data_IF_479868285672
#
_entry.id   IF_479868285672
#
_cell.length_a   1.000
_cell.length_b   1.000
_cell.length_c   1.000
_cell.angle_alpha   90.00
_cell.angle_beta   90.00
_cell.angle_gamma   90.00
#
_symmetry.space_group_name_H-M   'P 1'
#
loop_
_entity.id
_entity.type
_entity.pdbx_description
1 polymer ?
2 non-polymer ?
3 water ?
#
# COMPACT_ATOMS: atom_id res chain seq x y z
N UNK A 3 14.25 13.37 -17.08
CA UNK A 3 12.91 12.88 -17.30
C UNK A 3 12.16 13.80 -18.25
N UNK A 4 11.27 13.20 -19.04
CA UNK A 4 10.33 13.95 -19.85
C UNK A 4 9.50 14.83 -18.93
N UNK A 5 8.93 15.91 -19.47
CA UNK A 5 7.99 16.72 -18.70
C UNK A 5 6.70 15.94 -18.39
N UNK A 6 6.17 16.04 -17.19
CA UNK A 6 4.86 15.43 -16.93
C UNK A 6 3.82 15.99 -17.90
N UNK A 7 2.83 15.18 -18.26
CA UNK A 7 1.81 15.58 -19.21
C UNK A 7 0.48 15.83 -18.51
N UNK A 8 0.17 17.10 -18.21
CA UNK A 8 -1.04 17.33 -17.45
C UNK A 8 -2.29 17.06 -18.25
N UNK A 9 -2.26 17.33 -19.58
CA UNK A 9 -3.43 17.03 -20.41
C UNK A 9 -3.73 15.53 -20.38
N UNK A 10 -2.67 14.72 -20.46
CA UNK A 10 -2.85 13.29 -20.29
C UNK A 10 -3.35 12.90 -18.91
N UNK A 11 -2.81 13.49 -17.86
CA UNK A 11 -3.36 13.23 -16.52
C UNK A 11 -4.84 13.58 -16.40
N UNK A 12 -5.20 14.75 -16.98
CA UNK A 12 -6.61 15.18 -16.99
C UNK A 12 -7.49 14.12 -17.67
N UNK A 13 -7.05 13.60 -18.81
CA UNK A 13 -7.81 12.59 -19.52
C UNK A 13 -7.90 11.30 -18.71
N UNK A 14 -6.86 10.87 -17.99
CA UNK A 14 -6.95 9.64 -17.17
C UNK A 14 -8.02 9.84 -16.11
N UNK A 15 -8.00 10.97 -15.38
CA UNK A 15 -9.01 11.15 -14.34
C UNK A 15 -10.41 11.16 -14.93
N UNK A 16 -10.61 11.88 -16.06
CA UNK A 16 -11.94 11.91 -16.67
C UNK A 16 -12.41 10.53 -17.09
N UNK A 17 -11.48 9.72 -17.62
CA UNK A 17 -11.85 8.35 -17.97
C UNK A 17 -12.24 7.57 -16.73
N UNK A 18 -11.49 7.70 -15.64
CA UNK A 18 -11.84 6.96 -14.41
C UNK A 18 -13.22 7.34 -13.92
N UNK A 19 -13.59 8.60 -14.00
CA UNK A 19 -14.95 8.98 -13.62
C UNK A 19 -15.96 8.28 -14.54
N UNK A 20 -15.69 8.26 -15.85
CA UNK A 20 -16.64 7.65 -16.81
C UNK A 20 -16.82 6.14 -16.52
N UNK A 21 -15.86 5.55 -15.82
CA UNK A 21 -15.89 4.11 -15.53
C UNK A 21 -16.41 3.82 -14.13
N UNK A 22 -16.75 4.80 -13.32
CA UNK A 22 -17.42 4.60 -12.06
C UNK A 22 -16.71 5.08 -10.84
N UNK A 23 -15.56 5.74 -10.98
CA UNK A 23 -14.97 6.37 -9.81
C UNK A 23 -15.73 7.64 -9.48
N UNK A 24 -16.24 7.81 -8.26
CA UNK A 24 -16.88 9.09 -7.97
C UNK A 24 -15.92 10.28 -8.08
N UNK A 25 -14.67 10.08 -7.70
CA UNK A 25 -13.63 11.08 -7.75
C UNK A 25 -12.29 10.40 -8.03
N UNK A 26 -11.39 11.19 -8.62
CA UNK A 26 -10.06 10.72 -8.97
C UNK A 26 -9.09 11.87 -8.93
N UNK A 27 -7.87 11.66 -8.46
CA UNK A 27 -6.95 12.79 -8.35
C UNK A 27 -5.50 12.30 -8.40
N UNK A 28 -4.57 13.23 -8.58
CA UNK A 28 -3.15 12.92 -8.73
C UNK A 28 -2.32 14.13 -8.39
N UNK A 29 -1.21 13.88 -7.69
CA UNK A 29 -0.20 14.89 -7.40
C UNK A 29 1.17 14.45 -7.81
N UNK A 30 1.88 15.28 -8.57
CA UNK A 30 3.29 15.00 -8.94
C UNK A 30 4.19 15.98 -8.27
N UNK A 31 5.23 15.52 -7.62
CA UNK A 31 6.30 16.43 -7.19
C UNK A 31 7.43 16.22 -8.20
N UNK A 32 7.59 17.19 -9.12
CA UNK A 32 8.62 17.07 -10.16
C UNK A 32 9.83 17.93 -9.76
N UNK A 33 10.69 17.36 -8.91
CA UNK A 33 11.89 18.05 -8.48
C UNK A 33 11.63 19.49 -8.03
N UNK A 34 10.58 19.67 -7.22
CA UNK A 34 10.24 20.97 -6.69
C UNK A 34 9.18 21.80 -7.40
N UNK A 35 8.70 21.27 -8.52
CA UNK A 35 7.55 21.87 -9.21
C UNK A 35 6.38 20.91 -9.07
N UNK A 36 5.24 21.42 -8.57
CA UNK A 36 4.11 20.58 -8.28
C UNK A 36 3.14 20.53 -9.46
N UNK A 37 2.60 19.36 -9.73
CA UNK A 37 1.43 19.19 -10.59
C UNK A 37 0.31 18.61 -9.76
N UNK A 38 -0.91 19.13 -9.90
CA UNK A 38 -2.03 18.64 -9.08
C UNK A 38 -3.31 18.76 -9.87
N UNK A 39 -4.01 17.63 -10.00
CA UNK A 39 -5.28 17.59 -10.71
C UNK A 39 -6.27 16.71 -9.97
N UNK A 40 -7.55 17.06 -10.03
CA UNK A 40 -8.59 16.25 -9.39
C UNK A 40 -9.87 16.41 -10.17
N UNK A 41 -10.70 15.38 -10.24
CA UNK A 41 -12.01 15.53 -10.86
C UNK A 41 -13.03 14.76 -10.02
N UNK A 42 -14.23 15.31 -9.92
CA UNK A 42 -15.32 14.54 -9.26
C UNK A 42 -15.42 14.84 -7.78
N UNK A 43 -15.97 13.84 -7.06
CA UNK A 43 -16.49 14.06 -5.71
C UNK A 43 -15.84 13.19 -4.65
N UNK A 44 -15.54 13.81 -3.53
CA UNK A 44 -15.12 13.12 -2.30
C UNK A 44 -16.29 12.43 -1.63
N UNK A 45 -17.45 13.07 -1.73
CA UNK A 45 -18.66 12.50 -1.11
C UNK A 45 -19.73 12.61 -2.18
N UNK A 46 -20.20 11.45 -2.66
CA UNK A 46 -21.13 11.44 -3.79
C UNK A 46 -22.56 11.74 -3.37
N UNK A 47 -22.87 11.65 -2.07
CA UNK A 47 -24.19 11.97 -1.58
C UNK A 47 -24.30 13.46 -1.30
N UNK A 48 -23.27 14.10 -0.77
CA UNK A 48 -23.32 15.54 -0.56
C UNK A 48 -22.81 16.31 -1.77
N UNK A 49 -22.06 15.70 -2.66
CA UNK A 49 -21.53 16.41 -3.81
C UNK A 49 -20.24 17.13 -3.51
N UNK A 50 -19.68 17.03 -2.32
CA UNK A 50 -18.42 17.72 -2.04
C UNK A 50 -17.32 17.28 -2.97
N UNK A 51 -16.62 18.25 -3.61
CA UNK A 51 -15.61 17.92 -4.59
C UNK A 51 -14.39 17.27 -3.96
N UNK A 52 -13.77 16.34 -4.65
CA UNK A 52 -12.46 15.76 -4.26
C UNK A 52 -11.35 16.74 -4.57
N UNK A 53 -10.31 16.75 -3.75
CA UNK A 53 -9.15 17.59 -3.95
C UNK A 53 -7.90 16.83 -3.49
N UNK A 54 -6.74 17.27 -4.03
CA UNK A 54 -5.50 16.56 -3.75
C UNK A 54 -5.08 16.71 -2.27
N UNK A 55 -5.73 17.50 -1.46
CA UNK A 55 -5.37 17.54 -0.04
C UNK A 55 -6.25 16.60 0.78
N UNK A 56 -7.21 15.92 0.18
CA UNK A 56 -8.06 15.04 0.96
C UNK A 56 -7.33 13.81 1.44
N UNK A 57 -7.47 13.49 2.75
CA UNK A 57 -6.87 12.26 3.25
C UNK A 57 -7.63 11.04 2.75
N UNK A 58 -6.94 9.89 2.75
CA UNK A 58 -7.54 8.64 2.28
C UNK A 58 -6.80 7.46 2.87
N UNK A 59 -7.43 6.30 2.70
CA UNK A 59 -6.83 5.02 3.16
C UNK A 59 -5.94 4.49 2.06
N UNK A 60 -4.66 4.29 2.35
CA UNK A 60 -3.67 3.92 1.34
C UNK A 60 -3.56 2.42 1.15
N UNK A 61 -4.28 1.61 1.94
CA UNK A 61 -4.26 0.17 1.76
C UNK A 61 -2.84 -0.37 1.81
N UNK A 62 -2.52 -1.25 0.86
CA UNK A 62 -1.29 -2.02 0.91
C UNK A 62 -0.05 -1.18 0.77
N UNK A 63 -0.14 0.12 0.45
CA UNK A 63 1.04 1.01 0.54
C UNK A 63 1.63 0.93 1.94
N UNK A 64 0.78 0.61 2.94
CA UNK A 64 1.23 0.38 4.29
C UNK A 64 2.40 -0.56 4.39
N UNK A 65 2.45 -1.55 3.49
CA UNK A 65 3.57 -2.51 3.54
C UNK A 65 4.93 -1.81 3.41
N UNK A 66 5.01 -0.70 2.63
CA UNK A 66 6.31 -0.03 2.53
C UNK A 66 6.70 0.62 3.84
N UNK A 67 5.70 1.14 4.55
CA UNK A 67 5.99 1.70 5.89
C UNK A 67 6.47 0.62 6.83
N UNK A 68 5.81 -0.53 6.83
CA UNK A 68 6.25 -1.66 7.67
C UNK A 68 7.65 -2.10 7.29
N UNK A 69 7.92 -2.17 5.98
CA UNK A 69 9.26 -2.59 5.56
C UNK A 69 10.35 -1.60 5.99
N UNK A 70 10.06 -0.29 5.88
CA UNK A 70 11.06 0.65 6.34
C UNK A 70 11.39 0.44 7.80
N UNK A 71 10.38 0.23 8.65
CA UNK A 71 10.64 0.00 10.08
C UNK A 71 11.52 -1.23 10.24
N UNK A 72 11.18 -2.32 9.59
CA UNK A 72 11.94 -3.57 9.72
C UNK A 72 13.36 -3.36 9.24
N UNK A 73 13.57 -2.63 8.15
CA UNK A 73 14.94 -2.45 7.66
C UNK A 73 15.74 -1.53 8.57
N UNK A 74 15.12 -0.56 9.23
CA UNK A 74 15.85 0.18 10.26
C UNK A 74 16.22 -0.74 11.43
N UNK A 75 15.35 -1.71 11.80
CA UNK A 75 15.71 -2.68 12.87
C UNK A 75 16.86 -3.52 12.40
N UNK A 76 17.01 -3.85 11.14
CA UNK A 76 18.20 -4.55 10.61
C UNK A 76 19.40 -3.66 10.75
N UNK A 77 19.31 -2.38 10.38
CA UNK A 77 20.44 -1.44 10.58
C UNK A 77 20.87 -1.37 12.02
N UNK A 78 19.94 -1.48 12.95
CA UNK A 78 20.27 -1.44 14.38
C UNK A 78 20.75 -2.76 14.95
N UNK A 79 20.76 -3.81 14.14
CA UNK A 79 21.31 -5.07 14.67
C UNK A 79 20.26 -5.89 15.38
N UNK A 80 18.97 -5.54 15.29
CA UNK A 80 17.94 -6.26 16.03
C UNK A 80 17.24 -7.33 15.25
N UNK A 81 17.52 -7.42 13.93
CA UNK A 81 16.76 -8.28 13.06
C UNK A 81 17.71 -8.74 11.97
N UNK A 82 17.69 -10.02 11.63
CA UNK A 82 18.51 -10.55 10.55
C UNK A 82 17.54 -10.98 9.46
N UNK A 83 17.64 -10.41 8.26
CA UNK A 83 16.70 -10.79 7.18
C UNK A 83 16.69 -12.30 6.87
N UNK A 84 17.84 -12.97 7.08
CA UNK A 84 17.88 -14.40 6.73
C UNK A 84 17.66 -15.36 7.88
N UNK A 85 17.32 -14.81 9.06
CA UNK A 85 16.87 -15.67 10.17
C UNK A 85 15.41 -16.12 9.95
N UNK A 86 15.10 -17.29 10.52
CA UNK A 86 13.73 -17.80 10.59
C UNK A 86 12.79 -16.80 11.27
N UNK A 87 11.58 -16.69 10.78
CA UNK A 87 10.56 -15.94 11.51
C UNK A 87 10.41 -16.51 12.95
N UNK A 88 10.39 -17.85 13.02
CA UNK A 88 10.20 -18.52 14.33
C UNK A 88 11.35 -18.26 15.29
N UNK A 89 12.53 -17.79 14.81
CA UNK A 89 13.56 -17.39 15.74
C UNK A 89 13.05 -16.30 16.67
N UNK A 90 12.24 -15.36 16.15
CA UNK A 90 11.75 -14.20 16.89
C UNK A 90 10.37 -14.38 17.47
N UNK A 91 9.55 -15.20 16.82
CA UNK A 91 8.16 -15.45 17.18
C UNK A 91 8.01 -16.97 17.27
N UNK A 92 8.50 -17.56 18.38
CA UNK A 92 8.65 -19.03 18.42
C UNK A 92 7.27 -19.68 18.26
N UNK A 93 7.25 -20.80 17.56
CA UNK A 93 6.07 -21.53 17.27
C UNK A 93 5.09 -20.84 16.37
N UNK A 94 5.37 -19.67 15.80
CA UNK A 94 4.34 -19.00 15.03
C UNK A 94 3.95 -19.75 13.75
N UNK A 95 4.94 -20.14 12.97
CA UNK A 95 4.72 -20.68 11.65
C UNK A 95 5.00 -22.17 11.72
N UNK A 96 4.35 -23.00 10.93
CA UNK A 96 4.57 -24.45 10.96
C UNK A 96 5.94 -24.82 10.43
N UNK A 97 6.69 -23.97 9.73
CA UNK A 97 7.97 -24.33 9.12
C UNK A 97 9.02 -23.34 9.57
N UNK A 98 10.02 -23.80 10.32
CA UNK A 98 11.11 -22.93 10.70
C UNK A 98 11.88 -22.38 9.49
N UNK A 99 11.76 -23.00 8.33
CA UNK A 99 12.60 -22.53 7.22
C UNK A 99 12.12 -21.19 6.69
N UNK A 100 10.90 -20.77 7.02
CA UNK A 100 10.43 -19.49 6.47
C UNK A 100 11.17 -18.33 7.11
N UNK A 101 11.85 -17.51 6.29
CA UNK A 101 12.67 -16.43 6.83
C UNK A 101 12.01 -15.07 6.67
N UNK A 102 12.59 -14.10 7.38
CA UNK A 102 12.07 -12.74 7.35
C UNK A 102 12.12 -12.18 5.92
N UNK A 103 13.24 -12.39 5.21
CA UNK A 103 13.36 -11.93 3.85
C UNK A 103 12.26 -12.49 2.94
N UNK A 104 12.00 -13.79 3.10
CA UNK A 104 10.95 -14.45 2.31
C UNK A 104 9.58 -13.85 2.64
N UNK A 105 9.25 -13.58 3.90
CA UNK A 105 7.99 -12.92 4.19
C UNK A 105 7.96 -11.56 3.52
N UNK A 106 9.01 -10.77 3.65
CA UNK A 106 8.92 -9.39 3.15
C UNK A 106 8.85 -9.26 1.64
N UNK A 107 9.24 -10.31 0.93
CA UNK A 107 9.19 -10.36 -0.55
C UNK A 107 8.10 -11.25 -1.06
N UNK A 108 7.17 -11.70 -0.20
CA UNK A 108 6.03 -12.57 -0.65
C UNK A 108 6.52 -13.87 -1.25
N UNK A 109 7.59 -14.43 -0.74
CA UNK A 109 8.07 -15.75 -1.14
C UNK A 109 7.90 -16.79 -0.04
N UNK A 110 7.13 -16.53 1.00
CA UNK A 110 7.05 -17.41 2.15
C UNK A 110 6.10 -18.60 1.96
N UNK A 111 5.19 -18.52 0.99
CA UNK A 111 4.11 -19.51 0.83
C UNK A 111 2.94 -19.32 1.78
N UNK A 112 2.92 -18.35 2.66
CA UNK A 112 1.79 -18.21 3.60
C UNK A 112 0.53 -17.86 2.84
N UNK A 113 -0.54 -18.59 3.06
CA UNK A 113 -1.80 -18.37 2.37
C UNK A 113 -2.37 -17.03 2.79
N UNK A 114 -2.99 -16.32 1.86
CA UNK A 114 -3.61 -15.03 2.17
C UNK A 114 -5.03 -15.23 2.66
N UNK A 115 -5.25 -15.06 3.98
CA UNK A 115 -6.56 -15.24 4.64
C UNK A 115 -7.62 -14.33 4.00
N UNK A 116 -7.20 -13.23 3.37
CA UNK A 116 -8.22 -12.31 2.83
C UNK A 116 -8.94 -12.94 1.65
N UNK A 117 -8.37 -13.97 1.03
CA UNK A 117 -9.11 -14.68 -0.01
C UNK A 117 -10.34 -15.39 0.58
N UNK A 118 -10.33 -15.74 1.87
CA UNK A 118 -11.51 -16.34 2.48
C UNK A 118 -12.49 -15.22 2.84
N UNK A 119 -11.97 -14.10 3.33
CA UNK A 119 -12.79 -12.99 3.82
C UNK A 119 -13.60 -12.30 2.73
N UNK A 120 -13.01 -12.13 1.55
CA UNK A 120 -13.68 -11.29 0.55
C UNK A 120 -14.07 -12.07 -0.70
N UNK A 121 -14.37 -13.33 -0.53
CA UNK A 121 -14.89 -14.14 -1.65
C UNK A 121 -16.17 -13.50 -2.22
N UNK A 122 -16.96 -12.86 -1.39
CA UNK A 122 -18.04 -11.98 -1.88
C UNK A 122 -17.67 -10.60 -1.40
N UNK A 123 -17.61 -9.59 -2.27
CA UNK A 123 -17.00 -8.29 -1.94
C UNK A 123 -17.73 -7.57 -0.84
N UNK A 124 -19.01 -7.28 -1.07
CA UNK A 124 -19.74 -6.45 -0.10
C UNK A 124 -20.05 -7.28 1.13
N UNK A 125 -20.55 -8.49 1.06
CA UNK A 125 -20.77 -9.26 2.30
C UNK A 125 -19.50 -9.42 3.11
N UNK A 126 -18.35 -9.63 2.44
CA UNK A 126 -17.12 -9.76 3.23
C UNK A 126 -16.72 -8.46 3.90
N UNK A 127 -16.88 -7.36 3.17
CA UNK A 127 -16.66 -6.06 3.84
C UNK A 127 -17.58 -5.90 5.06
N UNK A 128 -18.86 -6.22 4.90
CA UNK A 128 -19.81 -6.13 6.01
C UNK A 128 -19.40 -7.02 7.17
N UNK A 129 -18.77 -8.18 6.87
CA UNK A 129 -18.33 -9.09 7.92
C UNK A 129 -17.15 -8.52 8.71
N UNK A 130 -16.16 -7.90 8.05
CA UNK A 130 -14.94 -7.52 8.75
C UNK A 130 -14.93 -6.08 9.19
N UNK A 131 -15.77 -5.20 8.66
CA UNK A 131 -15.54 -3.77 8.82
C UNK A 131 -15.48 -3.28 10.24
N UNK A 132 -16.26 -3.91 11.11
CA UNK A 132 -16.38 -3.55 12.53
C UNK A 132 -15.78 -4.58 13.47
N UNK A 133 -14.93 -5.45 12.99
CA UNK A 133 -14.26 -6.45 13.77
C UNK A 133 -12.87 -5.95 14.16
N UNK A 134 -12.45 -6.37 15.35
CA UNK A 134 -11.05 -6.20 15.80
C UNK A 134 -10.38 -7.56 15.89
N UNK A 135 -9.28 -7.75 15.20
CA UNK A 135 -8.52 -8.98 15.25
C UNK A 135 -7.18 -8.73 15.94
N UNK A 136 -6.68 -9.75 16.62
CA UNK A 136 -5.26 -9.69 17.01
C UNK A 136 -4.43 -10.07 15.80
N UNK A 137 -3.11 -9.80 15.83
CA UNK A 137 -2.21 -10.33 14.80
C UNK A 137 -2.33 -11.85 14.75
N UNK A 138 -2.27 -12.49 15.93
CA UNK A 138 -2.36 -13.96 15.99
C UNK A 138 -3.64 -14.46 15.36
N UNK A 139 -4.79 -13.79 15.54
CA UNK A 139 -6.00 -14.26 14.92
C UNK A 139 -5.82 -14.42 13.42
N UNK A 140 -5.18 -13.40 12.83
CA UNK A 140 -5.03 -13.40 11.33
C UNK A 140 -4.08 -14.49 10.91
N UNK A 141 -2.98 -14.67 11.66
CA UNK A 141 -2.06 -15.76 11.35
C UNK A 141 -2.78 -17.10 11.41
N UNK A 142 -3.53 -17.29 12.50
CA UNK A 142 -4.31 -18.55 12.60
C UNK A 142 -5.23 -18.77 11.42
N UNK A 143 -5.89 -17.72 10.97
CA UNK A 143 -6.75 -17.91 9.78
C UNK A 143 -5.96 -18.30 8.57
N UNK A 144 -4.77 -17.76 8.36
CA UNK A 144 -3.93 -18.19 7.25
C UNK A 144 -3.58 -19.65 7.43
N UNK A 145 -3.20 -20.07 8.63
CA UNK A 145 -2.59 -21.40 8.82
C UNK A 145 -3.65 -22.50 8.79
N UNK A 146 -4.94 -22.10 8.76
CA UNK A 146 -5.97 -23.11 8.44
C UNK A 146 -5.71 -23.74 7.07
N UNK A 147 -4.98 -23.09 6.17
CA UNK A 147 -4.72 -23.54 4.84
C UNK A 147 -3.25 -24.00 4.82
N UNK A 148 -2.90 -24.95 3.96
CA UNK A 148 -1.50 -25.27 3.71
C UNK A 148 -0.79 -24.09 3.08
N UNK A 149 0.54 -24.08 3.27
CA UNK A 149 1.29 -23.10 2.46
C UNK A 149 1.11 -23.39 0.98
N UNK A 150 1.34 -22.41 0.11
CA UNK A 150 1.06 -22.53 -1.32
C UNK A 150 2.32 -22.92 -2.12
N UNK A 151 3.50 -22.88 -1.46
CA UNK A 151 4.75 -23.19 -2.13
C UNK A 151 5.80 -23.39 -1.04
N UNK A 152 6.92 -23.94 -1.47
CA UNK A 152 8.05 -24.12 -0.55
C UNK A 152 8.64 -22.81 -0.09
N UNK A 153 9.24 -22.69 1.09
CA UNK A 153 9.84 -21.42 1.59
C UNK A 153 10.81 -20.87 0.56
N UNK A 154 10.52 -19.64 0.18
CA UNK A 154 11.35 -18.90 -0.74
C UNK A 154 11.16 -19.15 -2.20
N UNK A 155 10.31 -20.15 -2.55
CA UNK A 155 10.35 -20.72 -3.86
C UNK A 155 9.58 -20.02 -4.95
N UNK A 156 8.60 -19.22 -4.62
CA UNK A 156 7.65 -18.66 -5.59
C UNK A 156 7.22 -17.30 -5.05
N UNK A 157 6.99 -16.33 -5.91
CA UNK A 157 6.30 -15.11 -5.51
C UNK A 157 4.80 -15.34 -5.48
N UNK A 158 4.19 -15.01 -4.35
CA UNK A 158 2.73 -15.11 -4.20
C UNK A 158 2.33 -14.08 -3.19
N UNK A 159 1.75 -12.96 -3.66
CA UNK A 159 1.45 -11.88 -2.70
C UNK A 159 0.50 -12.36 -1.63
N UNK A 160 0.83 -11.98 -0.40
CA UNK A 160 -0.06 -12.42 0.69
C UNK A 160 -0.02 -11.40 1.78
N UNK A 161 -1.18 -10.89 2.15
CA UNK A 161 -1.28 -9.97 3.30
C UNK A 161 -0.72 -10.60 4.57
N UNK A 162 -0.83 -11.93 4.72
CA UNK A 162 -0.31 -12.59 5.92
C UNK A 162 1.14 -12.23 6.15
N UNK A 163 1.92 -12.06 5.07
CA UNK A 163 3.32 -11.70 5.29
C UNK A 163 3.52 -10.40 6.07
N UNK A 164 2.67 -9.39 5.81
CA UNK A 164 2.87 -8.13 6.52
C UNK A 164 2.06 -8.07 7.79
N UNK A 165 1.18 -9.05 8.08
CA UNK A 165 0.75 -9.33 9.46
C UNK A 165 1.95 -9.85 10.28
N UNK A 166 2.69 -10.82 9.73
CA UNK A 166 3.95 -11.21 10.37
C UNK A 166 4.87 -10.03 10.60
N UNK A 167 4.98 -9.14 9.61
CA UNK A 167 5.85 -7.97 9.79
C UNK A 167 5.45 -7.14 11.00
N UNK A 168 4.16 -6.87 11.18
CA UNK A 168 3.71 -6.07 12.34
C UNK A 168 4.02 -6.81 13.64
N UNK A 169 3.83 -8.13 13.65
CA UNK A 169 4.13 -8.92 14.85
C UNK A 169 5.60 -8.83 15.19
N UNK A 170 6.46 -8.89 14.19
CA UNK A 170 7.89 -8.76 14.42
C UNK A 170 8.24 -7.39 14.96
N UNK A 171 7.71 -6.35 14.33
CA UNK A 171 8.01 -5.02 14.82
C UNK A 171 7.62 -4.89 16.28
N UNK A 172 6.42 -5.35 16.63
CA UNK A 172 6.00 -5.17 18.05
C UNK A 172 6.82 -6.01 18.99
N UNK A 173 7.13 -7.25 18.63
CA UNK A 173 7.87 -8.14 19.49
C UNK A 173 9.26 -7.56 19.74
N UNK A 174 9.94 -7.16 18.67
CA UNK A 174 11.35 -6.77 18.85
C UNK A 174 11.54 -5.39 19.46
N UNK A 175 10.58 -4.50 19.33
CA UNK A 175 10.70 -3.15 19.84
C UNK A 175 9.99 -3.02 21.20
N UNK A 176 9.02 -3.89 21.51
CA UNK A 176 8.21 -3.68 22.69
C UNK A 176 7.24 -2.50 22.55
N UNK A 177 7.01 -2.01 21.35
CA UNK A 177 6.13 -0.90 21.09
C UNK A 177 5.04 -1.27 20.09
N UNK A 178 3.97 -0.47 20.04
CA UNK A 178 2.98 -0.71 18.99
C UNK A 178 3.54 -0.31 17.63
N UNK A 179 2.95 -0.90 16.57
CA UNK A 179 3.35 -0.41 15.23
C UNK A 179 3.02 1.08 15.10
N UNK A 180 1.95 1.59 15.67
CA UNK A 180 1.66 3.03 15.53
C UNK A 180 2.81 3.83 16.05
N UNK A 181 3.34 3.47 17.24
CA UNK A 181 4.46 4.22 17.81
C UNK A 181 5.66 4.16 16.92
N UNK A 182 5.97 2.99 16.39
CA UNK A 182 7.17 2.82 15.56
C UNK A 182 7.02 3.61 14.23
N UNK A 183 5.84 3.57 13.62
CA UNK A 183 5.63 4.39 12.41
C UNK A 183 5.83 5.86 12.70
N UNK A 184 5.25 6.29 13.85
CA UNK A 184 5.29 7.71 14.18
C UNK A 184 6.74 8.13 14.43
N UNK A 185 7.48 7.40 15.24
CA UNK A 185 8.80 7.83 15.61
C UNK A 185 9.82 7.70 14.50
N UNK A 186 9.71 6.69 13.65
CA UNK A 186 10.75 6.38 12.64
C UNK A 186 10.45 7.02 11.31
N UNK A 187 9.18 7.39 11.04
CA UNK A 187 8.79 7.82 9.69
C UNK A 187 7.95 9.08 9.77
N UNK A 188 6.80 9.06 10.42
CA UNK A 188 5.86 10.18 10.33
C UNK A 188 6.46 11.45 10.88
N UNK A 189 7.05 11.38 12.07
CA UNK A 189 7.61 12.60 12.63
C UNK A 189 8.84 13.04 11.90
N UNK A 190 9.85 12.22 11.67
CA UNK A 190 11.07 12.69 11.01
C UNK A 190 10.78 13.30 9.62
N UNK A 191 9.80 12.80 8.85
CA UNK A 191 9.46 13.39 7.56
C UNK A 191 8.39 14.45 7.65
N UNK A 192 7.86 14.74 8.81
CA UNK A 192 6.79 15.73 9.00
C UNK A 192 5.58 15.39 8.14
N UNK A 193 5.15 14.13 8.19
CA UNK A 193 3.97 13.71 7.40
C UNK A 193 2.71 14.03 8.16
N UNK A 194 2.24 15.29 8.09
CA UNK A 194 1.18 15.85 8.91
C UNK A 194 -0.20 15.30 8.54
N UNK A 195 -0.31 14.62 7.39
CA UNK A 195 -1.57 14.02 6.97
C UNK A 195 -1.56 12.50 7.13
N UNK A 196 -0.57 11.96 7.81
CA UNK A 196 -0.41 10.47 7.80
C UNK A 196 -0.63 9.95 9.21
N UNK A 197 -1.44 8.89 9.30
CA UNK A 197 -1.86 8.35 10.58
C UNK A 197 -1.98 6.85 10.55
N UNK A 198 -1.89 6.26 11.74
CA UNK A 198 -2.22 4.83 11.93
C UNK A 198 -3.07 4.82 13.20
N UNK A 199 -4.38 4.67 13.07
CA UNK A 199 -5.29 4.85 14.19
C UNK A 199 -6.02 3.56 14.56
N UNK A 200 -5.63 2.46 13.95
CA UNK A 200 -6.30 1.19 14.18
C UNK A 200 -6.51 0.93 15.66
N UNK A 201 -7.67 0.45 16.12
CA UNK A 201 -8.85 0.07 15.33
C UNK A 201 -9.88 1.17 15.19
N UNK A 202 -9.52 2.45 15.38
CA UNK A 202 -10.49 3.48 15.15
C UNK A 202 -10.93 3.50 13.68
N UNK A 203 -12.21 3.78 13.48
CA UNK A 203 -12.86 3.82 12.20
C UNK A 203 -12.96 5.20 11.57
N UNK A 204 -12.67 6.24 12.33
CA UNK A 204 -12.71 7.61 11.84
C UNK A 204 -11.43 7.92 11.08
N UNK A 205 -11.62 8.65 9.95
CA UNK A 205 -10.47 9.21 9.23
C UNK A 205 -10.26 10.64 9.71
N UNK A 206 -9.16 11.00 10.37
CA UNK A 206 -9.03 12.35 10.92
C UNK A 206 -9.01 13.40 9.83
N UNK A 207 -9.69 14.50 10.01
CA UNK A 207 -9.68 15.63 9.09
C UNK A 207 -10.45 15.41 7.82
N UNK A 208 -10.26 16.35 6.90
CA UNK A 208 -10.99 16.31 5.63
C UNK A 208 -10.48 15.16 4.79
N UNK A 209 -11.41 14.34 4.30
CA UNK A 209 -11.03 13.10 3.62
C UNK A 209 -11.95 12.82 2.48
N UNK A 210 -11.44 12.01 1.56
CA UNK A 210 -12.30 11.40 0.55
C UNK A 210 -13.04 10.25 1.19
N UNK A 211 -14.34 10.14 0.91
CA UNK A 211 -15.10 8.94 1.27
C UNK A 211 -14.72 7.84 0.28
N UNK A 212 -14.84 6.60 0.76
CA UNK A 212 -14.59 5.46 -0.12
C UNK A 212 -15.88 4.81 -0.54
N UNK A 213 -15.97 4.37 -1.79
CA UNK A 213 -17.19 3.80 -2.34
C UNK A 213 -16.86 2.45 -2.93
N UNK A 214 -17.31 1.41 -2.28
CA UNK A 214 -17.09 0.05 -2.72
C UNK A 214 -18.06 -0.31 -3.82
N UNK A 215 -17.53 -0.80 -4.94
CA UNK A 215 -18.37 -1.26 -6.06
C UNK A 215 -18.84 -2.67 -5.76
N UNK A 216 -20.15 -2.93 -5.84
CA UNK A 216 -20.63 -4.28 -5.57
C UNK A 216 -20.23 -5.22 -6.70
N UNK A 217 -20.27 -6.52 -6.41
CA UNK A 217 -19.99 -7.50 -7.46
C UNK A 217 -21.06 -7.48 -8.53
N UNK A 218 -22.28 -7.10 -8.25
CA UNK A 218 -23.35 -7.09 -9.27
C UNK A 218 -23.15 -5.90 -10.20
N UNK A 219 -23.03 -6.14 -11.50
CA UNK A 219 -22.91 -5.00 -12.42
C UNK A 219 -24.07 -4.04 -12.24
N UNK A 220 -23.75 -2.75 -12.24
CA UNK A 220 -24.68 -1.69 -12.14
C UNK A 220 -25.21 -1.51 -10.73
N UNK A 221 -24.74 -2.28 -9.74
CA UNK A 221 -25.34 -2.21 -8.40
C UNK A 221 -24.95 -0.92 -7.73
N UNK A 222 -25.75 -0.52 -6.73
CA UNK A 222 -25.49 0.74 -6.00
C UNK A 222 -24.19 0.67 -5.20
N UNK A 223 -23.46 1.78 -5.20
CA UNK A 223 -22.19 1.83 -4.44
C UNK A 223 -22.47 1.84 -2.94
N UNK A 224 -21.53 1.28 -2.18
CA UNK A 224 -21.57 1.17 -0.74
C UNK A 224 -20.56 2.11 -0.12
N UNK A 225 -20.95 2.94 0.80
CA UNK A 225 -19.99 3.83 1.46
C UNK A 225 -19.16 2.92 2.37
N UNK A 226 -17.84 2.82 2.12
CA UNK A 226 -16.96 1.98 2.89
C UNK A 226 -15.88 2.77 3.64
N UNK A 227 -16.12 4.09 3.79
CA UNK A 227 -15.16 4.98 4.43
C UNK A 227 -14.67 4.53 5.79
N UNK A 228 -15.62 4.22 6.68
CA UNK A 228 -15.31 4.02 8.10
C UNK A 228 -15.29 2.53 8.46
N UNK A 229 -14.08 2.05 8.72
CA UNK A 229 -13.91 0.65 9.06
C UNK A 229 -12.64 0.54 9.91
N UNK A 230 -12.47 -0.57 10.61
CA UNK A 230 -11.30 -0.70 11.48
C UNK A 230 -10.03 -0.97 10.70
N UNK A 231 -10.14 -1.59 9.53
CA UNK A 231 -9.06 -2.17 8.77
C UNK A 231 -8.23 -3.11 9.66
N UNK A 232 -8.87 -3.73 10.64
CA UNK A 232 -8.17 -4.65 11.55
C UNK A 232 -7.81 -5.93 10.86
N UNK A 233 -8.49 -6.24 9.76
CA UNK A 233 -8.14 -7.40 8.95
C UNK A 233 -6.80 -7.20 8.24
N UNK A 234 -6.25 -6.00 8.23
CA UNK A 234 -4.96 -5.79 7.54
C UNK A 234 -3.86 -5.22 8.45
N UNK A 235 -4.19 -4.23 9.29
CA UNK A 235 -3.22 -3.66 10.24
C UNK A 235 -1.91 -3.25 9.56
N UNK A 236 -0.76 -3.86 9.88
CA UNK A 236 0.52 -3.49 9.30
C UNK A 236 0.67 -3.90 7.85
N UNK A 237 -0.35 -4.56 7.29
CA UNK A 237 -0.45 -4.85 5.84
C UNK A 237 -1.29 -3.81 5.11
N UNK A 238 -2.01 -2.95 5.81
CA UNK A 238 -2.98 -2.09 5.12
C UNK A 238 -3.66 -0.93 5.77
N UNK A 239 -3.39 -0.54 7.03
CA UNK A 239 -4.29 0.39 7.70
C UNK A 239 -3.80 1.83 7.73
N UNK A 240 -2.69 2.22 7.05
CA UNK A 240 -2.27 3.64 7.12
C UNK A 240 -3.21 4.56 6.36
N UNK A 241 -3.38 5.74 6.91
CA UNK A 241 -4.10 6.87 6.29
C UNK A 241 -3.07 7.89 5.87
N UNK A 242 -3.19 8.48 4.65
CA UNK A 242 -2.22 9.51 4.24
C UNK A 242 -2.85 10.46 3.20
N UNK A 243 -1.96 11.17 2.52
CA UNK A 243 -2.36 12.16 1.52
C UNK A 243 -1.41 11.99 0.32
N UNK A 244 -1.80 12.61 -0.81
CA UNK A 244 -0.89 12.53 -1.97
C UNK A 244 0.43 13.25 -1.69
N UNK A 245 0.43 14.39 -0.99
CA UNK A 245 1.70 15.07 -0.68
C UNK A 245 2.54 14.19 0.21
N UNK A 246 1.97 13.57 1.24
CA UNK A 246 2.78 12.79 2.16
C UNK A 246 3.32 11.52 1.55
N UNK A 247 2.53 10.81 0.71
CA UNK A 247 3.10 9.66 0.08
C UNK A 247 4.23 10.05 -0.91
N UNK A 248 4.07 11.17 -1.63
CA UNK A 248 5.18 11.68 -2.44
C UNK A 248 6.42 11.95 -1.59
N UNK A 249 6.25 12.60 -0.44
CA UNK A 249 7.40 12.85 0.46
C UNK A 249 8.04 11.56 0.91
N UNK A 250 7.22 10.60 1.32
CA UNK A 250 7.73 9.31 1.84
C UNK A 250 8.51 8.59 0.75
N UNK A 251 7.96 8.41 -0.46
CA UNK A 251 8.70 7.60 -1.46
C UNK A 251 9.88 8.38 -1.97
N UNK A 252 9.81 9.72 -2.07
CA UNK A 252 11.02 10.47 -2.41
C UNK A 252 12.12 10.27 -1.39
N UNK A 253 11.76 10.34 -0.11
CA UNK A 253 12.76 10.18 0.96
C UNK A 253 13.38 8.78 0.92
N UNK A 254 12.53 7.80 0.69
CA UNK A 254 12.99 6.40 0.62
C UNK A 254 14.01 6.28 -0.50
N UNK A 255 13.64 6.70 -1.72
CA UNK A 255 14.46 6.41 -2.90
C UNK A 255 15.74 7.26 -2.90
N UNK A 256 15.68 8.42 -2.25
CA UNK A 256 16.88 9.28 -2.19
C UNK A 256 17.79 8.93 -1.02
N UNK A 257 17.45 7.93 -0.21
CA UNK A 257 18.40 7.34 0.71
C UNK A 257 18.32 7.88 2.11
N UNK A 258 17.17 8.48 2.46
CA UNK A 258 17.02 9.16 3.75
C UNK A 258 16.47 8.28 4.87
N UNK A 259 16.02 7.07 4.58
CA UNK A 259 15.25 6.33 5.57
C UNK A 259 15.91 5.08 6.11
N UNK A 260 17.09 4.72 5.63
CA UNK A 260 17.86 3.56 6.07
C UNK A 260 19.25 3.64 5.46
N UNK A 261 20.10 2.71 5.85
CA UNK A 261 21.45 2.66 5.27
C UNK A 261 21.35 2.32 3.80
N UNK A 262 22.37 2.66 3.03
CA UNK A 262 22.49 2.30 1.61
C UNK A 262 22.39 0.79 1.49
N UNK A 263 23.05 0.06 2.42
CA UNK A 263 23.03 -1.43 2.38
C UNK A 263 21.59 -1.94 2.45
N UNK A 264 20.78 -1.44 3.34
CA UNK A 264 19.41 -1.93 3.50
C UNK A 264 18.55 -1.46 2.35
N UNK A 265 18.74 -0.24 1.81
CA UNK A 265 17.97 0.12 0.61
C UNK A 265 18.29 -0.80 -0.54
N UNK A 266 19.55 -1.22 -0.65
CA UNK A 266 19.89 -2.13 -1.74
C UNK A 266 19.19 -3.47 -1.55
N UNK A 267 19.09 -3.94 -0.28
CA UNK A 267 18.35 -5.17 -0.02
C UNK A 267 16.89 -5.02 -0.42
N UNK A 268 16.34 -3.85 -0.12
CA UNK A 268 14.91 -3.58 -0.38
C UNK A 268 14.59 -3.60 -1.86
N UNK A 269 15.61 -3.35 -2.69
CA UNK A 269 15.46 -3.25 -4.16
C UNK A 269 16.02 -4.48 -4.87
N UNK A 270 16.15 -5.59 -4.15
CA UNK A 270 16.50 -6.87 -4.81
C UNK A 270 15.20 -7.46 -5.35
N UNK A 271 14.99 -7.40 -6.64
CA UNK A 271 13.64 -7.62 -7.22
C UNK A 271 13.37 -9.11 -7.42
N UNK A 272 12.25 -9.57 -6.92
CA UNK A 272 11.61 -10.84 -7.30
C UNK A 272 10.62 -10.56 -8.41
N UNK A 273 10.63 -11.35 -9.47
CA UNK A 273 9.77 -11.12 -10.59
C UNK A 273 8.32 -11.30 -10.21
N UNK A 274 7.45 -10.35 -10.56
CA UNK A 274 6.00 -10.40 -10.39
C UNK A 274 5.34 -10.77 -11.71
N UNK A 275 5.73 -10.05 -12.76
CA UNK A 275 5.28 -10.30 -14.12
C UNK A 275 6.30 -9.67 -15.09
N UNK A 276 6.09 -9.59 -16.37
CA UNK A 276 7.18 -9.17 -17.26
C UNK A 276 7.51 -7.70 -17.17
N UNK A 277 6.67 -6.91 -16.51
CA UNK A 277 6.94 -5.48 -16.32
C UNK A 277 6.96 -5.04 -14.89
N UNK A 278 7.08 -5.97 -13.93
CA UNK A 278 7.00 -5.63 -12.52
C UNK A 278 7.87 -6.52 -11.65
N UNK A 279 8.38 -5.94 -10.57
CA UNK A 279 9.12 -6.69 -9.54
C UNK A 279 8.58 -6.34 -8.15
N UNK A 280 8.98 -7.16 -7.19
CA UNK A 280 8.71 -6.95 -5.78
C UNK A 280 10.01 -7.08 -5.02
N UNK A 281 10.32 -6.11 -4.18
CA UNK A 281 11.56 -6.13 -3.39
C UNK A 281 11.25 -6.62 -1.95
N UNK A 282 11.53 -5.73 -1.00
CA UNK A 282 11.09 -5.99 0.38
C UNK A 282 10.04 -4.94 0.71
N UNK A 283 8.75 -5.30 0.60
CA UNK A 283 7.74 -4.31 0.83
C UNK A 283 7.77 -3.14 -0.15
N UNK A 284 8.09 -3.40 -1.40
CA UNK A 284 8.33 -2.35 -2.40
C UNK A 284 8.06 -2.92 -3.77
N UNK A 285 7.39 -2.19 -4.63
CA UNK A 285 7.09 -2.63 -5.98
C UNK A 285 7.91 -1.84 -7.00
N UNK A 286 8.28 -2.51 -8.08
CA UNK A 286 8.86 -1.84 -9.26
C UNK A 286 7.89 -1.99 -10.44
N UNK A 287 7.60 -0.88 -11.14
CA UNK A 287 6.81 -0.96 -12.37
C UNK A 287 7.65 -0.38 -13.50
N UNK A 288 7.68 -1.10 -14.62
CA UNK A 288 8.42 -0.69 -15.80
C UNK A 288 7.46 -0.03 -16.79
N UNK A 289 7.71 1.22 -17.08
CA UNK A 289 6.81 2.02 -17.93
C UNK A 289 7.14 1.93 -19.40
N UNK A 290 6.18 2.36 -20.24
CA UNK A 290 6.30 2.09 -21.67
C UNK A 290 7.49 2.79 -22.27
N UNK A 291 7.89 3.92 -21.71
CA UNK A 291 8.97 4.69 -22.29
C UNK A 291 10.33 4.29 -21.74
N UNK A 292 10.40 3.12 -21.08
CA UNK A 292 11.70 2.58 -20.69
C UNK A 292 12.17 3.10 -19.36
N UNK A 293 11.33 3.73 -18.58
CA UNK A 293 11.61 4.28 -17.22
C UNK A 293 11.05 3.25 -16.25
N UNK A 294 11.73 2.88 -15.17
CA UNK A 294 11.12 2.16 -14.06
C UNK A 294 10.85 3.09 -12.88
N UNK A 295 9.78 2.78 -12.17
CA UNK A 295 9.44 3.57 -10.98
C UNK A 295 9.16 2.64 -9.83
N UNK A 296 9.20 3.16 -8.59
CA UNK A 296 9.35 2.37 -7.38
C UNK A 296 8.40 2.89 -6.33
N UNK A 297 7.66 2.02 -5.64
CA UNK A 297 6.70 2.49 -4.67
C UNK A 297 5.75 1.31 -4.37
N UNK A 298 4.45 1.61 -4.30
CA UNK A 298 3.50 0.55 -3.98
C UNK A 298 2.11 1.00 -4.41
N UNK A 299 1.26 0.02 -4.68
CA UNK A 299 -0.15 0.21 -4.90
C UNK A 299 -0.95 -0.15 -3.62
N UNK A 300 -2.17 0.35 -3.56
CA UNK A 300 -3.06 -0.01 -2.48
C UNK A 300 -4.48 -0.21 -3.00
N UNK A 301 -5.16 -1.20 -2.41
CA UNK A 301 -6.57 -1.44 -2.61
C UNK A 301 -7.15 -1.74 -1.23
N UNK A 302 -7.96 -0.86 -0.74
CA UNK A 302 -8.73 -1.11 0.51
C UNK A 302 -10.14 -0.71 0.12
N UNK A 303 -11.17 -1.17 0.82
CA UNK A 303 -12.52 -1.03 0.28
C UNK A 303 -12.84 0.43 0.02
N UNK A 304 -13.13 0.74 -1.25
CA UNK A 304 -13.44 2.08 -1.70
C UNK A 304 -12.30 2.99 -2.07
N UNK A 305 -11.06 2.47 -2.08
CA UNK A 305 -9.90 3.31 -2.40
C UNK A 305 -8.82 2.56 -3.18
N UNK A 306 -8.49 3.07 -4.35
CA UNK A 306 -7.36 2.65 -5.14
C UNK A 306 -6.26 3.68 -5.16
N UNK A 307 -5.08 3.27 -4.70
CA UNK A 307 -3.89 4.15 -4.63
C UNK A 307 -2.76 3.66 -5.51
N UNK A 308 -2.10 4.61 -6.19
CA UNK A 308 -0.77 4.34 -6.78
C UNK A 308 0.21 5.33 -6.19
N UNK A 309 1.37 4.96 -5.68
CA UNK A 309 2.36 5.88 -5.14
C UNK A 309 3.72 5.42 -5.56
N UNK A 310 4.36 6.15 -6.51
CA UNK A 310 5.65 5.70 -7.09
C UNK A 310 6.58 6.88 -7.27
N UNK A 311 7.88 6.65 -7.19
CA UNK A 311 8.90 7.66 -7.41
C UNK A 311 9.95 7.10 -8.35
N UNK A 312 10.68 8.02 -8.98
CA UNK A 312 11.83 7.68 -9.77
C UNK A 312 12.94 7.15 -8.89
N UNK A 313 13.96 6.56 -9.52
CA UNK A 313 15.01 5.87 -8.80
C UNK A 313 15.76 6.75 -7.79
N UNK A 314 15.95 8.03 -8.14
CA UNK A 314 16.67 8.96 -7.27
C UNK A 314 15.70 9.74 -6.40
N UNK A 315 14.40 9.49 -6.45
CA UNK A 315 13.43 10.17 -5.60
C UNK A 315 13.05 11.55 -6.12
N UNK A 316 13.65 12.01 -7.22
CA UNK A 316 13.41 13.39 -7.57
C UNK A 316 12.07 13.65 -8.19
N UNK A 317 11.41 12.68 -8.75
CA UNK A 317 10.01 12.86 -9.17
C UNK A 317 9.17 11.78 -8.45
N UNK A 318 8.09 12.18 -7.84
CA UNK A 318 7.18 11.23 -7.19
C UNK A 318 5.76 11.58 -7.57
N UNK A 319 4.91 10.55 -7.65
CA UNK A 319 3.53 10.65 -8.10
C UNK A 319 2.65 9.82 -7.17
N UNK A 320 1.56 10.38 -6.72
CA UNK A 320 0.53 9.62 -6.02
C UNK A 320 -0.83 9.92 -6.66
N UNK A 321 -1.54 8.86 -7.01
CA UNK A 321 -2.87 8.96 -7.61
C UNK A 321 -3.84 8.17 -6.76
N UNK A 322 -5.10 8.63 -6.67
CA UNK A 322 -6.12 8.05 -5.83
C UNK A 322 -7.44 8.12 -6.58
N UNK A 323 -8.18 7.01 -6.64
CA UNK A 323 -9.60 7.00 -7.04
C UNK A 323 -10.39 6.49 -5.85
N UNK A 324 -11.48 7.14 -5.52
CA UNK A 324 -12.27 6.65 -4.31
C UNK A 324 -13.36 5.66 -4.66
N UNK A 325 -12.91 4.65 -5.39
CA UNK A 325 -13.69 3.38 -5.48
C UNK A 325 -12.74 2.19 -5.40
N UNK A 326 -13.28 1.03 -5.20
CA UNK A 326 -12.54 -0.20 -5.40
C UNK A 326 -13.46 -1.28 -5.96
N UNK A 327 -12.92 -2.43 -6.28
CA UNK A 327 -13.66 -3.52 -6.96
C UNK A 327 -14.20 -3.02 -8.28
N UNK A 328 -13.35 -2.28 -9.01
CA UNK A 328 -13.72 -1.76 -10.32
C UNK A 328 -12.46 -1.80 -11.15
N UNK A 329 -12.32 -2.93 -11.88
CA UNK A 329 -11.04 -3.12 -12.56
C UNK A 329 -10.85 -2.09 -13.68
N UNK A 330 -11.89 -1.60 -14.32
CA UNK A 330 -11.68 -0.55 -15.33
C UNK A 330 -11.00 0.64 -14.69
N UNK A 331 -11.52 1.09 -13.54
CA UNK A 331 -10.91 2.23 -12.86
C UNK A 331 -9.47 1.92 -12.49
N UNK A 332 -9.23 0.73 -11.93
CA UNK A 332 -7.87 0.38 -11.49
C UNK A 332 -6.90 0.49 -12.64
N UNK A 333 -7.28 -0.07 -13.81
CA UNK A 333 -6.39 -0.08 -14.97
C UNK A 333 -6.19 1.35 -15.48
N UNK A 334 -7.27 2.11 -15.52
CA UNK A 334 -7.14 3.50 -15.96
C UNK A 334 -6.19 4.27 -15.05
N UNK A 335 -6.33 4.12 -13.75
CA UNK A 335 -5.55 4.94 -12.84
C UNK A 335 -4.05 4.62 -12.96
N UNK A 336 -3.69 3.43 -13.38
CA UNK A 336 -2.31 3.11 -13.62
C UNK A 336 -1.66 4.03 -14.67
N UNK A 337 -2.50 4.53 -15.60
CA UNK A 337 -1.97 5.38 -16.66
C UNK A 337 -1.44 6.70 -16.14
N UNK A 338 -1.81 7.09 -14.94
CA UNK A 338 -1.23 8.33 -14.36
C UNK A 338 0.29 8.20 -14.33
N UNK A 339 0.86 7.01 -14.15
CA UNK A 339 2.30 6.87 -14.07
C UNK A 339 2.90 7.14 -15.44
N UNK A 340 2.22 6.64 -16.49
CA UNK A 340 2.70 6.93 -17.85
C UNK A 340 2.71 8.43 -18.13
N UNK A 341 1.61 9.14 -17.88
CA UNK A 341 1.60 10.54 -18.21
C UNK A 341 2.56 11.32 -17.33
N UNK A 342 2.69 10.95 -16.03
CA UNK A 342 3.55 11.72 -15.15
C UNK A 342 5.06 11.51 -15.36
N UNK A 343 5.47 10.30 -15.74
CA UNK A 343 6.88 9.96 -15.90
C UNK A 343 7.30 9.96 -17.37
N UNK A 344 6.51 9.40 -18.27
CA UNK A 344 6.87 9.34 -19.68
C UNK A 344 6.42 10.57 -20.42
N UNK A 345 5.43 11.32 -19.97
CA UNK A 345 5.03 12.59 -20.62
C UNK A 345 4.28 12.33 -21.90
N UNK A 346 4.14 13.38 -22.71
CA UNK A 346 3.34 13.34 -23.94
C UNK A 346 3.92 12.34 -24.90
N UNK A 347 3.05 11.58 -25.56
CA UNK A 347 3.52 10.46 -26.39
C UNK A 347 4.06 10.94 -27.75
#
# INVERSE_FOLDING_TARGET
ADLPAPDDTGLQAVLHTALSQGAPGAMVRVDDNGTIHQLSEGVADRATGRAITTTDRFRVGSVTKSFSAVVLLQLVDEGKLDLDASVNTYLPGLLPDDRITVRQVMSHRSGLYDYTNDMFAQTVPGFESVRNKVFSYQDLITLSLKHGVTNAPGAAYSYSNTNFVVAGMLIEKLTGHSVATEYQNRIFTPLNLTDTFYVHPDTVIPGTHANGYLTPDEAGGALVDSTEQTVSWAQSAGAVISSTQDLDTFFSALMSGQLMSAAQLAQMQQWTTVNSTQGYGLGLRRRDLSCGISVYGHTGTVQGYYTYAFASKDGKRSVTALANTSNNVNVLNTMARTLESAFCGKPTT
#
